data_IF_665297435525
#
_entry.id   IF_665297435525
#
_cell.length_a   1.000
_cell.length_b   1.000
_cell.length_c   1.000
_cell.angle_alpha   90.00
_cell.angle_beta   90.00
_cell.angle_gamma   90.00
#
_symmetry.space_group_name_H-M   'P 1'
#
loop_
_entity.id
_entity.type
_entity.pdbx_description
1 polymer ?
#
# COMPACT_ATOMS: atom_id res chain seq x y z
N UNK A 1 4.35 53.15 18.60
CA UNK A 1 4.82 52.18 18.53
C UNK A 1 5.24 51.62 16.94
N UNK A 2 6.65 51.80 16.35
CA UNK A 2 7.05 51.47 15.04
C UNK A 2 6.83 50.35 14.77
N UNK A 3 6.31 50.37 13.50
CA UNK A 3 5.68 49.09 12.38
C UNK A 3 6.85 49.22 11.52
N UNK A 4 7.76 48.17 11.85
CA UNK A 4 9.20 47.31 10.71
C UNK A 4 8.16 46.90 9.64
N UNK A 5 7.76 47.24 8.22
CA UNK A 5 7.36 47.09 7.10
C UNK A 5 8.60 46.18 6.61
N UNK A 6 8.90 44.97 6.38
CA UNK A 6 9.32 44.16 6.18
C UNK A 6 9.41 43.97 3.98
N UNK A 7 9.08 44.87 3.47
CA UNK A 7 8.76 44.63 1.98
C UNK A 7 10.42 43.72 1.74
N UNK A 8 10.07 42.37 0.99
CA UNK A 8 10.50 41.45 -0.07
C UNK A 8 10.82 40.47 0.71
N UNK A 9 10.63 40.11 2.04
CA UNK A 9 10.53 38.47 2.66
C UNK A 9 9.54 37.15 2.33
N UNK A 10 8.64 37.65 1.96
CA UNK A 10 7.24 36.84 1.47
C UNK A 10 7.65 36.35 -0.23
N UNK A 11 8.20 36.91 -0.55
CA UNK A 11 8.55 36.05 -2.27
C UNK A 11 8.98 34.66 -1.84
N UNK A 12 8.40 33.75 -2.35
CA UNK A 12 9.33 32.11 -2.12
C UNK A 12 10.19 32.69 -3.10
N UNK A 13 11.39 31.53 -2.24
CA UNK A 13 12.74 31.28 -3.24
C UNK A 13 12.02 30.90 -4.88
N UNK A 14 12.74 31.20 -5.66
CA UNK A 14 12.40 30.91 -6.92
C UNK A 14 12.58 29.32 -7.06
N UNK A 15 11.62 28.45 -7.25
CA UNK A 15 12.49 26.85 -7.35
C UNK A 15 12.33 26.90 -9.12
N UNK A 16 13.45 26.71 -9.20
CA UNK A 16 14.49 26.52 -10.35
C UNK A 16 13.59 25.22 -11.56
N UNK A 17 12.85 25.62 -11.66
CA UNK A 17 11.88 24.35 -12.68
C UNK A 17 12.26 23.07 -13.85
N UNK A 18 14.10 23.64 -13.68
CA UNK A 18 14.44 22.61 -14.44
C UNK A 18 14.38 21.17 -14.02
N UNK A 19 13.74 20.57 -15.26
CA UNK A 19 13.69 19.22 -14.72
C UNK A 19 15.35 18.32 -14.09
N UNK A 20 15.27 18.51 -12.83
CA UNK A 20 16.83 17.66 -12.49
C UNK A 20 16.78 16.61 -12.95
N UNK A 21 17.41 16.15 -13.49
CA UNK A 21 17.54 14.33 -13.78
C UNK A 21 17.89 13.46 -12.59
N UNK A 22 17.10 13.22 -12.09
CA UNK A 22 17.81 12.11 -10.93
C UNK A 22 18.55 11.41 -11.23
N UNK A 23 19.62 11.57 -10.53
CA UNK A 23 20.47 10.55 -10.71
C UNK A 23 21.15 9.26 -9.83
N UNK A 24 20.80 7.88 -9.59
CA UNK A 24 21.15 7.22 -8.72
C UNK A 24 21.76 7.36 -7.30
N UNK A 25 21.87 7.31 -6.16
CA UNK A 25 23.36 7.67 -5.14
C UNK A 25 24.01 6.30 -5.32
N UNK A 26 24.97 6.27 -6.00
CA UNK A 26 26.43 4.90 -5.75
C UNK A 26 26.31 5.29 -4.23
N UNK A 27 26.12 4.03 -3.79
CA UNK A 27 26.22 3.64 -2.39
C UNK A 27 27.05 2.20 -1.93
N UNK A 28 27.82 2.76 -0.97
CA UNK A 28 28.46 1.16 -0.44
C UNK A 28 27.94 0.86 0.85
N UNK A 29 27.30 -0.84 0.89
CA UNK A 29 27.08 -1.28 1.91
C UNK A 29 28.02 -1.47 2.62
N UNK A 30 27.81 -1.21 3.79
CA UNK A 30 29.09 -2.06 5.09
C UNK A 30 28.45 -3.33 5.27
N UNK A 31 29.73 -3.35 6.34
CA UNK A 31 29.21 -5.44 6.28
C UNK A 31 28.42 -5.49 7.62
N UNK A 32 28.18 -4.32 8.81
CA UNK A 32 27.08 -3.81 9.68
C UNK A 32 26.12 -4.02 8.93
N UNK A 33 25.78 -3.31 8.04
CA UNK A 33 24.37 -3.31 7.51
C UNK A 33 24.09 -4.21 6.83
N UNK A 34 24.91 -5.14 6.41
CA UNK A 34 24.89 -6.26 5.67
C UNK A 34 24.06 -7.39 6.88
N UNK A 35 24.67 -7.34 7.68
CA UNK A 35 24.77 -8.62 8.82
C UNK A 35 23.16 -7.99 9.44
N UNK A 36 23.16 -6.82 9.79
CA UNK A 36 21.31 -6.05 10.36
C UNK A 36 20.60 -6.40 9.50
N UNK A 37 20.67 -6.55 8.16
CA UNK A 37 19.48 -6.98 7.20
C UNK A 37 19.42 -7.98 7.23
N UNK A 38 20.50 -8.94 7.44
CA UNK A 38 20.31 -10.77 7.72
C UNK A 38 19.50 -10.85 8.91
N UNK A 39 19.94 -10.32 10.24
CA UNK A 39 19.69 -10.62 11.77
C UNK A 39 18.22 -10.35 12.03
N UNK A 40 17.62 -9.06 10.71
CA UNK A 40 15.94 -8.73 11.06
C UNK A 40 15.23 -9.65 10.08
N UNK A 41 15.98 -9.88 9.08
CA UNK A 41 15.48 -10.91 8.17
C UNK A 41 15.62 -12.37 8.77
N UNK A 42 16.49 -13.06 9.66
CA UNK A 42 15.84 -13.57 10.87
C UNK A 42 15.00 -14.02 12.05
N UNK A 43 15.01 -12.57 12.19
CA UNK A 43 13.86 -12.60 13.23
C UNK A 43 12.48 -12.57 12.83
N UNK A 44 12.26 -11.90 12.08
CA UNK A 44 10.81 -11.88 11.09
C UNK A 44 10.95 -13.06 10.82
N UNK A 45 11.75 -13.66 10.06
CA UNK A 45 11.24 -15.28 9.34
C UNK A 45 10.63 -16.10 10.68
N UNK A 46 11.31 -16.17 11.60
CA UNK A 46 10.65 -16.75 12.78
C UNK A 46 9.64 -16.25 13.30
N UNK A 47 9.16 -14.92 13.45
CA UNK A 47 7.46 -14.55 14.02
C UNK A 47 6.64 -14.32 12.27
N UNK A 48 7.21 -14.38 11.28
CA UNK A 48 6.12 -14.49 10.42
C UNK A 48 5.77 -15.81 10.08
N UNK A 49 6.31 -17.43 10.34
CA UNK A 49 5.94 -18.38 10.99
C UNK A 49 5.16 -18.67 12.06
N UNK A 50 4.42 -17.37 12.69
CA UNK A 50 3.16 -17.10 13.32
C UNK A 50 2.18 -17.78 12.87
N UNK A 51 1.43 -18.56 13.03
CA UNK A 51 0.47 -19.50 13.02
C UNK A 51 -0.51 -18.94 12.85
N UNK A 52 -0.99 -18.21 11.05
CA UNK A 52 -2.29 -17.66 10.98
C UNK A 52 -3.28 -19.14 11.20
N UNK A 53 -4.35 -18.57 12.06
CA UNK A 53 -5.41 -19.83 12.77
C UNK A 53 -6.22 -19.89 11.45
N UNK A 54 -6.87 -20.86 11.85
CA UNK A 54 -7.79 -21.53 10.68
C UNK A 54 -9.03 -20.43 10.95
N UNK A 55 -9.65 -20.10 9.89
CA UNK A 55 -10.87 -19.40 9.86
C UNK A 55 -10.34 -18.11 9.93
N UNK A 56 -9.55 -17.42 10.04
CA UNK A 56 -8.76 -16.16 9.41
C UNK A 56 -9.17 -15.62 8.09
N UNK A 57 -9.96 -14.60 7.64
CA UNK A 57 -10.30 -13.87 6.70
C UNK A 57 -9.19 -13.29 5.93
N UNK A 58 -9.21 -13.48 4.84
CA UNK A 58 -8.42 -13.03 3.51
C UNK A 58 -8.29 -10.84 3.67
N UNK A 59 -7.80 -10.28 4.26
CA UNK A 59 -7.11 -8.59 4.12
C UNK A 59 -7.45 -7.74 3.52
N UNK A 60 -7.23 -8.64 1.79
CA UNK A 60 -7.01 -7.78 0.48
C UNK A 60 -9.10 -7.27 0.17
N UNK A 61 -8.87 -6.10 -0.29
CA UNK A 61 -10.31 -5.91 -0.39
C UNK A 61 -10.75 -6.62 -1.28
N UNK A 62 -12.59 -6.72 -1.43
CA UNK A 62 -12.62 -7.85 -2.47
C UNK A 62 -12.75 -8.95 -2.66
N UNK A 63 -11.72 -9.79 -1.19
CA UNK A 63 -11.66 -11.52 -0.98
C UNK A 63 -12.48 -11.60 0.11
N UNK A 64 -12.81 -12.68 -0.19
CA UNK A 64 -14.28 -13.09 0.64
C UNK A 64 -13.61 -14.60 1.36
N UNK A 65 -12.01 -15.03 0.80
CA UNK A 65 -11.84 -16.27 1.17
C UNK A 65 -11.38 -16.34 2.29
N UNK A 66 -11.47 -17.56 3.02
CA UNK A 66 -11.66 -18.11 4.46
C UNK A 66 -10.02 -19.31 4.35
N UNK A 67 -9.02 -19.04 5.74
CA UNK A 67 -7.77 -19.54 5.63
C UNK A 67 -8.40 -21.07 6.17
N UNK A 68 -8.14 -22.09 5.53
CA UNK A 68 -8.21 -22.92 5.75
C UNK A 68 -7.28 -24.53 6.06
N UNK A 69 -6.17 -23.64 6.30
CA UNK A 69 -4.68 -24.40 6.28
C UNK A 69 -4.02 -24.27 4.92
N UNK A 70 -2.47 -25.21 4.68
CA UNK A 70 -2.23 -24.79 3.49
C UNK A 70 -2.16 -25.03 2.03
N UNK A 71 -3.75 -25.59 2.20
CA UNK A 71 -4.62 -25.63 0.77
C UNK A 71 -4.89 -23.89 0.43
N UNK A 72 -5.04 -23.30 1.29
CA UNK A 72 -5.56 -22.00 1.65
C UNK A 72 -4.60 -21.08 1.18
N UNK A 73 -3.58 -21.30 1.74
CA UNK A 73 -2.56 -20.60 1.71
C UNK A 73 -1.46 -20.30 0.23
N UNK A 74 -1.99 -20.96 -0.87
CA UNK A 74 -1.60 -21.27 -2.08
C UNK A 74 -2.55 -20.95 -2.85
N UNK A 75 -4.09 -20.64 -2.93
CA UNK A 75 -4.70 -20.14 -3.26
C UNK A 75 -4.70 -18.85 -4.16
N UNK A 76 -5.18 -18.75 -4.91
CA UNK A 76 -5.30 -17.46 -5.99
C UNK A 76 -6.27 -16.42 -5.46
N UNK A 77 -5.60 -15.10 -4.80
CA UNK A 77 -6.30 -14.03 -4.14
C UNK A 77 -6.57 -13.32 -5.41
N UNK A 78 -8.34 -13.24 -5.72
CA UNK A 78 -8.84 -12.34 -6.55
C UNK A 78 -9.54 -10.76 -5.75
N UNK A 79 -8.81 -9.62 -6.15
CA UNK A 79 -8.98 -8.66 -4.84
C UNK A 79 -8.78 -7.64 -5.79
N UNK A 80 -9.03 -5.78 -4.85
CA UNK A 80 -8.87 -4.52 -5.15
C UNK A 80 -7.81 -4.15 -5.30
N UNK A 81 -5.98 -4.21 -5.83
CA UNK A 81 -5.24 -3.45 -5.32
C UNK A 81 -5.32 -1.61 -5.33
N UNK A 82 -6.60 -1.27 -5.82
CA UNK A 82 -6.65 -0.13 -5.38
C UNK A 82 -7.68 0.41 -4.21
N UNK A 83 -7.92 1.83 -4.07
CA UNK A 83 -8.42 2.22 -2.81
C UNK A 83 -10.15 2.91 -3.63
N UNK A 84 -11.06 2.59 -2.30
CA UNK A 84 -12.14 2.97 -2.52
C UNK A 84 -12.37 4.06 -2.53
N UNK A 85 -13.04 5.25 -4.08
CA UNK A 85 -13.32 6.09 -4.10
C UNK A 85 -14.89 6.15 -4.02
N UNK A 86 -15.07 7.56 -3.35
CA UNK A 86 -16.70 7.99 -3.35
C UNK A 86 -16.53 9.48 -3.88
N UNK A 87 -17.41 9.43 -4.97
CA UNK A 87 -17.20 10.71 -5.62
C UNK A 87 -18.38 11.28 -6.50
N UNK A 88 -19.10 12.20 -6.28
CA UNK A 88 -20.32 12.58 -7.10
C UNK A 88 -21.58 11.52 -6.83
N UNK A 89 -21.92 11.14 -6.20
CA UNK A 89 -22.77 9.84 -5.77
C UNK A 89 -22.27 8.73 -6.51
N UNK A 90 -21.20 8.56 -6.76
CA UNK A 90 -20.62 6.94 -7.63
C UNK A 90 -19.85 6.69 -6.33
N UNK A 91 -19.53 5.09 -6.73
CA UNK A 91 -18.63 4.07 -5.70
C UNK A 91 -17.35 3.47 -6.40
N UNK A 92 -16.42 3.50 -6.56
CA UNK A 92 -15.47 2.49 -7.38
C UNK A 92 -14.39 1.99 -6.59
N UNK A 93 -13.73 1.45 -7.10
CA UNK A 93 -12.57 1.10 -6.70
C UNK A 93 -10.89 1.91 -8.24
N UNK A 94 -10.03 2.47 -7.25
CA UNK A 94 -9.37 2.97 -7.81
C UNK A 94 -8.35 1.96 -9.01
N UNK A 95 -8.32 0.82 -8.71
CA UNK A 95 -7.75 0.18 -10.35
C UNK A 95 -8.75 -1.00 -11.04
N UNK A 96 -9.71 -0.43 -11.38
CA UNK A 96 -10.67 -0.81 -12.47
C UNK A 96 -11.90 0.00 -12.60
N UNK A 97 -12.36 0.17 -13.57
CA UNK A 97 -13.08 1.31 -14.72
C UNK A 97 -14.84 0.75 -14.06
N UNK A 98 -15.06 -0.25 -13.15
CA UNK A 98 -16.18 -0.55 -12.27
C UNK A 98 -16.64 0.59 -11.32
N UNK A 99 -17.76 0.84 -11.77
CA UNK A 99 -18.37 2.23 -11.05
C UNK A 99 -19.86 1.94 -10.80
N UNK A 100 -20.24 1.98 -9.31
CA UNK A 100 -21.93 2.20 -9.14
C UNK A 100 -22.48 2.89 -8.54
N UNK A 101 -23.62 3.35 -8.55
CA UNK A 101 -24.37 4.38 -7.53
C UNK A 101 -24.77 3.71 -6.18
N UNK A 102 -25.33 2.40 -6.32
CA UNK A 102 -25.66 1.37 -5.21
C UNK A 102 -24.20 0.84 -4.32
N UNK A 103 -24.72 1.15 -3.23
CA UNK A 103 -23.25 0.46 -2.33
C UNK A 103 -23.31 -0.77 -1.95
N UNK A 104 -24.18 -1.55 -1.95
CA UNK A 104 -24.52 -3.60 -2.10
C UNK A 104 -23.74 -3.38 -2.85
N UNK A 105 -23.91 -3.04 -4.35
CA UNK A 105 -23.37 -3.47 -5.76
C UNK A 105 -21.95 -3.06 -5.50
N UNK A 106 -21.52 -2.35 -5.24
CA UNK A 106 -20.30 -1.45 -4.39
C UNK A 106 -19.51 -2.71 -4.14
N UNK A 107 -19.68 -3.36 -2.57
CA UNK A 107 -19.27 -4.07 -1.85
C UNK A 107 -19.20 -5.35 -2.32
N UNK A 108 -20.24 -6.16 -3.32
CA UNK A 108 -20.10 -6.90 -4.12
C UNK A 108 -19.23 -7.36 -4.48
N UNK A 109 -18.57 -6.16 -5.84
CA UNK A 109 -17.91 -6.14 -6.86
C UNK A 109 -16.59 -7.06 -6.63
N UNK A 110 -16.50 -7.90 -7.88
CA UNK A 110 -15.29 -8.77 -7.68
C UNK A 110 -13.98 -7.79 -8.09
N UNK A 111 -13.02 -8.37 -7.39
CA UNK A 111 -11.63 -8.05 -7.36
C UNK A 111 -11.46 -8.08 -8.43
N UNK A 112 -10.34 -7.33 -9.14
CA UNK A 112 -10.01 -7.61 -10.75
C UNK A 112 -8.39 -7.40 -10.79
N UNK A 113 -7.81 -7.24 -9.70
CA UNK A 113 -5.99 -8.39 -9.77
C UNK A 113 -5.62 -9.38 -8.89
N UNK A 114 -5.26 -10.54 -9.38
CA UNK A 114 -4.81 -11.94 -9.06
C UNK A 114 -3.68 -11.57 -7.99
N UNK A 115 -3.41 -11.85 -7.27
CA UNK A 115 -2.04 -12.11 -6.49
C UNK A 115 -2.35 -13.20 -5.13
N UNK A 116 -1.48 -13.20 -4.33
CA UNK A 116 -1.66 -13.92 -2.84
C UNK A 116 -2.30 -13.32 -1.66
N UNK A 117 -2.96 -14.18 -1.11
CA UNK A 117 -3.81 -13.68 -0.02
C UNK A 117 -3.00 -13.00 1.34
N UNK A 118 -3.67 -11.82 1.70
CA UNK A 118 -3.18 -11.42 2.75
C UNK A 118 -3.87 -11.77 3.89
N UNK A 119 -3.38 -12.78 4.77
CA UNK A 119 -3.63 -13.34 6.42
C UNK A 119 -4.00 -12.24 7.57
N UNK A 120 -2.28 -11.75 6.96
CA UNK A 120 -1.53 -10.63 8.20
C UNK A 120 -1.59 -9.53 7.90
N UNK A 121 -2.00 -8.72 8.74
CA UNK A 121 -1.68 -7.17 8.47
C UNK A 121 -0.71 -6.41 9.54
#
# INVERSE_FOLDING_TARGET
MKIIVWNGLNKPADRQSSLEIMRGIKFEVTDGALNAIEKFKSEVKEEVESVVNVGVSCKNPGCEKIYEGEKSKNEKCIYHSGVAIFHEGMKYWSCCEKKTSDFSTFLEQKGCTEGKHCWMK
#
